data_IF_089020207738
#
_entry.id   IF_089020207738
#
_cell.length_a   1.000
_cell.length_b   1.000
_cell.length_c   1.000
_cell.angle_alpha   90.00
_cell.angle_beta   90.00
_cell.angle_gamma   90.00
#
_symmetry.space_group_name_H-M   'P 1'
#
loop_
_entity.id
_entity.type
_entity.pdbx_description
1 polymer ?
#
# COMPACT_ATOMS: atom_id res chain seq x y z
N UNK A 1 1.59 -21.47 -43.83
CA UNK A 1 3.31 -21.23 -43.71
C UNK A 1 3.55 -21.81 -42.95
N UNK A 2 4.07 -23.35 -42.98
CA UNK A 2 4.53 -23.96 -41.59
C UNK A 2 5.94 -23.72 -41.31
N UNK A 3 6.16 -23.09 -40.12
CA UNK A 3 8.27 -22.92 -40.02
C UNK A 3 7.96 -24.22 -38.85
N UNK A 4 8.80 -25.23 -39.38
CA UNK A 4 9.41 -26.07 -38.48
C UNK A 4 10.85 -26.21 -37.98
N UNK A 5 10.85 -26.14 -36.71
CA UNK A 5 12.47 -25.44 -36.37
C UNK A 5 13.07 -27.12 -36.28
N UNK A 6 14.23 -26.60 -36.81
CA UNK A 6 16.01 -27.57 -37.10
C UNK A 6 16.51 -27.74 -35.90
N UNK A 7 15.74 -28.83 -35.63
CA UNK A 7 17.22 -29.62 -34.71
C UNK A 7 18.53 -29.77 -35.04
N UNK A 8 19.44 -29.17 -34.54
CA UNK A 8 21.34 -30.07 -34.76
C UNK A 8 21.08 -31.06 -33.52
N UNK A 9 21.90 -32.02 -33.76
CA UNK A 9 22.46 -32.84 -33.03
C UNK A 9 24.13 -32.40 -32.95
N UNK A 10 24.86 -32.31 -31.91
CA UNK A 10 26.38 -32.30 -31.87
C UNK A 10 26.69 -33.05 -30.98
N UNK A 11 27.54 -34.46 -31.51
CA UNK A 11 28.17 -35.56 -30.82
C UNK A 11 29.07 -35.32 -29.62
N UNK A 12 29.20 -36.53 -28.73
CA UNK A 12 29.98 -36.14 -26.99
C UNK A 12 31.13 -37.16 -27.89
N UNK A 13 32.21 -36.60 -27.64
CA UNK A 13 33.43 -37.80 -27.26
C UNK A 13 34.27 -37.61 -25.90
N UNK A 14 34.17 -38.58 -24.71
CA UNK A 14 35.21 -39.38 -24.24
C UNK A 14 35.30 -38.96 -22.58
N UNK A 15 35.18 -39.81 -21.77
CA UNK A 15 36.01 -39.92 -20.59
C UNK A 15 36.87 -39.48 -20.21
N UNK A 16 37.33 -38.93 -19.13
CA UNK A 16 38.95 -38.71 -18.45
C UNK A 16 38.64 -37.90 -16.99
N UNK A 17 39.49 -39.11 -16.07
CA UNK A 17 39.97 -38.78 -14.71
C UNK A 17 39.42 -37.38 -14.20
N UNK A 18 38.91 -37.98 -12.56
CA UNK A 18 39.58 -36.85 -11.89
C UNK A 18 40.63 -36.38 -11.04
N UNK A 19 41.30 -35.70 -10.42
CA UNK A 19 41.82 -35.31 -9.56
C UNK A 19 41.10 -34.65 -8.40
N UNK A 20 41.42 -35.01 -7.43
CA UNK A 20 41.43 -34.54 -6.25
C UNK A 20 40.86 -33.15 -5.50
N UNK A 21 39.81 -33.09 -4.26
CA UNK A 21 39.91 -31.94 -3.41
C UNK A 21 40.74 -30.86 -3.50
N UNK A 22 39.63 -29.33 -3.93
CA UNK A 22 39.47 -28.01 -4.10
C UNK A 22 38.80 -27.81 -3.01
N UNK A 23 39.02 -27.24 -2.26
CA UNK A 23 38.13 -25.91 -1.58
C UNK A 23 36.77 -25.56 -2.47
N UNK A 24 35.65 -25.70 -1.91
CA UNK A 24 34.53 -25.12 -2.70
C UNK A 24 34.54 -23.77 -2.90
N UNK A 25 34.52 -23.21 -3.55
CA UNK A 25 34.42 -22.08 -3.83
C UNK A 25 32.83 -21.63 -3.68
N UNK A 26 32.46 -20.49 -2.67
CA UNK A 26 31.06 -20.15 -3.17
C UNK A 26 30.89 -19.39 -4.35
N UNK A 27 30.16 -20.08 -5.38
CA UNK A 27 29.42 -19.44 -5.83
C UNK A 27 28.69 -18.45 -5.80
N UNK A 28 28.92 -17.10 -6.06
CA UNK A 28 28.33 -16.28 -5.65
C UNK A 28 27.16 -16.39 -6.66
N UNK A 29 25.74 -16.49 -6.22
CA UNK A 29 24.92 -16.54 -7.16
C UNK A 29 25.30 -14.93 -8.31
N UNK A 30 24.62 -15.45 -9.40
CA UNK A 30 24.80 -14.70 -10.63
C UNK A 30 24.16 -13.17 -10.92
N UNK A 31 25.13 -12.31 -10.30
CA UNK A 31 24.85 -10.58 -10.05
C UNK A 31 24.11 -10.17 -10.79
N UNK A 32 23.20 -10.07 -10.12
CA UNK A 32 21.77 -9.36 -10.84
C UNK A 32 22.42 -8.33 -11.51
N UNK A 33 22.27 -7.68 -13.15
CA UNK A 33 22.60 -6.62 -13.47
C UNK A 33 22.05 -5.43 -12.72
N UNK A 34 22.44 -4.63 -12.26
CA UNK A 34 22.29 -2.74 -11.62
C UNK A 34 21.90 -2.50 -12.71
N UNK A 35 20.81 -1.05 -11.96
CA UNK A 35 19.57 -0.49 -12.62
C UNK A 35 19.49 0.69 -11.90
N UNK A 36 19.17 2.15 -13.18
CA UNK A 36 18.99 2.90 -12.28
C UNK A 36 17.05 3.02 -12.73
N UNK A 37 16.84 3.18 -12.36
CA UNK A 37 14.84 3.73 -12.52
C UNK A 37 14.55 4.85 -12.31
N UNK A 38 14.27 5.80 -13.60
CA UNK A 38 13.78 6.97 -13.19
C UNK A 38 12.27 6.85 -12.99
N UNK A 39 11.42 6.93 -12.12
CA UNK A 39 9.90 6.49 -11.34
C UNK A 39 8.87 7.62 -11.42
N UNK A 40 8.57 7.76 -12.19
CA UNK A 40 6.82 8.73 -11.87
C UNK A 40 5.84 8.18 -10.73
N UNK A 41 6.05 9.16 -9.89
CA UNK A 41 5.02 8.94 -8.38
C UNK A 41 3.78 9.10 -8.56
N UNK A 42 3.38 10.14 -9.73
CA UNK A 42 2.11 10.51 -10.09
C UNK A 42 2.26 12.01 -8.94
N UNK A 43 0.70 12.08 -9.20
CA UNK A 43 0.26 13.98 -8.55
C UNK A 43 0.38 13.81 -6.79
N UNK A 44 0.03 12.40 -6.08
CA UNK A 44 -0.16 12.71 -4.74
C UNK A 44 -0.81 10.94 -4.22
N UNK A 45 -2.07 10.99 -5.09
CA UNK A 45 -2.53 9.29 -4.42
C UNK A 45 -1.35 7.80 -5.24
N UNK A 46 -1.42 7.65 -3.86
CA UNK A 46 -0.81 6.50 -4.47
C UNK A 46 -1.00 5.47 -5.61
N UNK A 47 -2.39 5.29 -5.33
CA UNK A 47 -3.19 4.51 -6.21
C UNK A 47 -3.04 4.99 -7.81
N UNK A 48 -2.38 6.10 -8.17
CA UNK A 48 -1.84 6.42 -9.34
C UNK A 48 -0.81 6.15 -9.53
N UNK A 49 0.08 5.12 -8.94
CA UNK A 49 1.50 4.94 -9.23
C UNK A 49 0.88 3.70 -10.96
N UNK A 50 1.87 3.67 -12.11
CA UNK A 50 1.98 2.71 -12.85
C UNK A 50 2.05 1.42 -12.32
N UNK A 51 1.76 0.17 -12.46
CA UNK A 51 2.12 -1.51 -12.26
C UNK A 51 3.66 -1.17 -11.93
N UNK A 52 4.59 -0.89 -12.87
CA UNK A 52 5.78 -0.81 -13.27
C UNK A 52 6.70 0.14 -12.13
N UNK A 53 6.07 0.79 -11.68
CA UNK A 53 6.56 1.85 -10.71
C UNK A 53 6.22 0.96 -9.11
N UNK A 54 5.25 0.43 -9.06
CA UNK A 54 5.09 -0.20 -7.77
C UNK A 54 5.78 -1.53 -7.57
N UNK A 55 6.17 -1.98 -8.91
CA UNK A 55 6.62 -3.18 -9.24
C UNK A 55 8.35 -2.69 -8.54
N UNK A 56 9.32 -2.00 -9.32
CA UNK A 56 10.28 -1.96 -9.55
C UNK A 56 10.63 -0.90 -7.99
N UNK A 57 9.53 -0.22 -7.37
CA UNK A 57 10.08 0.17 -5.85
C UNK A 57 10.08 -0.78 -4.71
N UNK A 58 9.07 -2.10 -4.96
CA UNK A 58 9.03 -3.30 -4.30
C UNK A 58 10.41 -4.09 -4.12
N UNK A 59 10.72 -3.57 -5.25
CA UNK A 59 12.43 -4.53 -5.64
C UNK A 59 13.50 -3.76 -5.50
N UNK A 60 13.33 -2.67 -4.76
CA UNK A 60 14.38 -1.66 -4.73
C UNK A 60 15.98 -1.87 -4.06
N UNK A 61 16.75 -2.36 -3.94
CA UNK A 61 17.54 -2.17 -2.94
C UNK A 61 18.21 -1.08 -2.57
N UNK A 62 18.05 0.19 -3.16
CA UNK A 62 18.04 2.30 -2.71
C UNK A 62 17.01 2.72 -3.17
N UNK A 63 15.83 3.42 -2.63
CA UNK A 63 15.49 4.36 -2.80
C UNK A 63 15.91 5.80 -3.09
N UNK A 64 15.65 6.64 -3.44
CA UNK A 64 16.37 8.14 -3.81
C UNK A 64 15.30 8.81 -4.37
N UNK A 65 15.07 9.75 -3.38
CA UNK A 65 13.79 10.84 -3.59
C UNK A 65 13.66 11.85 -2.74
N UNK A 66 12.76 13.18 -2.69
CA UNK A 66 12.81 14.43 -1.65
C UNK A 66 12.28 13.30 -0.62
N UNK A 67 12.22 13.76 0.67
CA UNK A 67 11.13 13.58 1.64
C UNK A 67 10.06 13.50 1.84
N UNK A 68 9.34 14.14 1.15
CA UNK A 68 7.62 13.99 0.82
C UNK A 68 7.44 12.56 -0.20
N UNK A 69 8.49 12.37 -1.12
CA UNK A 69 8.03 11.36 -2.03
C UNK A 69 8.37 9.86 -1.74
N UNK A 70 9.51 10.13 -0.56
CA UNK A 70 9.96 8.62 0.04
C UNK A 70 8.85 8.64 0.73
N UNK A 71 8.73 9.51 1.44
CA UNK A 71 7.24 8.90 2.71
C UNK A 71 6.13 8.87 1.98
N UNK A 72 5.76 9.29 1.11
CA UNK A 72 4.46 8.58 -0.11
C UNK A 72 4.52 7.36 0.09
N UNK A 73 5.42 6.87 -0.65
CA UNK A 73 6.09 5.39 -1.03
C UNK A 73 6.25 4.08 -0.09
N UNK A 74 6.99 4.57 0.95
CA UNK A 74 7.53 3.92 2.12
C UNK A 74 6.86 2.76 2.54
N UNK A 75 5.39 2.30 2.42
CA UNK A 75 4.31 1.20 2.22
C UNK A 75 4.99 0.25 1.71
N UNK A 76 5.40 0.56 0.60
CA UNK A 76 5.95 -0.30 -1.00
C UNK A 76 7.58 -0.44 -0.64
N UNK A 77 8.28 -0.04 0.53
CA UNK A 77 10.06 -0.06 -0.22
C UNK A 77 10.23 -0.94 0.94
N UNK A 78 10.90 -2.10 0.52
CA UNK A 78 10.94 -3.29 1.18
C UNK A 78 12.55 -2.91 2.14
N UNK A 79 12.11 -3.90 3.59
CA UNK A 79 12.62 -2.90 4.81
C UNK A 79 14.17 -2.52 5.02
N UNK A 80 15.04 -3.82 3.88
CA UNK A 80 15.84 -3.77 3.48
C UNK A 80 16.81 -3.14 3.03
N UNK A 81 15.98 -2.35 2.01
CA UNK A 81 16.25 -0.99 0.88
C UNK A 81 16.67 0.02 1.49
N UNK A 82 18.07 0.43 1.27
CA UNK A 82 18.75 2.04 1.66
C UNK A 82 17.75 3.14 1.11
N UNK A 83 17.06 3.97 2.14
CA UNK A 83 16.52 5.35 1.37
C UNK A 83 17.23 6.67 1.79
N UNK A 84 17.33 7.41 0.49
CA UNK A 84 18.04 8.31 0.72
C UNK A 84 17.22 9.55 0.01
N UNK A 85 17.62 10.42 1.11
CA UNK A 85 16.55 12.04 0.93
C UNK A 85 17.38 12.98 0.02
N UNK A 86 16.72 13.25 -0.88
CA UNK A 86 17.40 14.45 -2.21
C UNK A 86 16.82 16.01 -1.34
N UNK A 87 18.06 16.80 -1.63
CA UNK A 87 17.51 18.22 -1.58
C UNK A 87 16.91 18.60 -2.53
N UNK A 88 17.14 20.31 -2.70
CA UNK A 88 16.62 21.22 -4.15
C UNK A 88 17.08 20.48 -5.17
N UNK A 89 19.06 20.25 -5.07
CA UNK A 89 20.02 20.15 -6.18
C UNK A 89 19.93 18.46 -6.60
N UNK A 90 18.61 18.27 -6.30
CA UNK A 90 18.54 16.83 -6.91
C UNK A 90 19.54 15.35 -6.49
N UNK A 91 19.43 14.63 -6.93
CA UNK A 91 19.97 13.09 -6.90
C UNK A 91 21.60 13.53 -6.90
N UNK A 92 22.96 12.78 -5.93
CA UNK A 92 24.26 12.48 -6.38
C UNK A 92 24.20 11.62 -7.30
N UNK A 93 24.46 11.97 -8.34
CA UNK A 93 24.89 11.10 -9.88
C UNK A 93 25.91 10.24 -9.65
N UNK A 94 26.67 10.47 -8.90
CA UNK A 94 28.28 9.33 -8.27
C UNK A 94 28.01 8.45 -7.80
N UNK A 95 27.18 8.52 -6.91
CA UNK A 95 26.21 7.75 -5.78
C UNK A 95 25.25 6.34 -6.23
N UNK A 96 24.00 7.21 -7.27
CA UNK A 96 23.61 6.30 -8.18
C UNK A 96 24.52 5.36 -8.76
N UNK A 97 25.01 5.98 -9.97
CA UNK A 97 26.25 5.15 -10.52
C UNK A 97 27.04 4.19 -9.96
N UNK A 98 27.67 4.63 -8.29
CA UNK A 98 28.68 3.23 -7.70
C UNK A 98 27.32 2.11 -7.34
N UNK A 99 26.12 2.58 -7.14
CA UNK A 99 25.42 1.57 -6.61
C UNK A 99 24.66 0.71 -8.04
N UNK A 100 24.81 1.30 -8.85
CA UNK A 100 24.33 0.60 -9.80
C UNK A 100 25.88 -0.52 -10.24
N UNK A 101 26.72 0.51 -10.44
CA UNK A 101 27.77 -0.55 -10.43
C UNK A 101 28.17 -2.31 -9.70
N UNK A 102 27.65 -1.42 -8.40
CA UNK A 102 27.62 -2.68 -7.38
C UNK A 102 26.74 -3.89 -7.51
N UNK A 103 25.66 -3.77 -8.79
CA UNK A 103 24.68 -4.70 -8.98
C UNK A 103 23.32 -4.55 -8.56
N UNK A 104 23.10 -3.00 -7.66
CA UNK A 104 22.00 -2.64 -7.11
C UNK A 104 20.61 -2.20 -8.14
N UNK A 105 19.91 -2.27 -7.73
CA UNK A 105 18.13 -1.68 -8.09
C UNK A 105 18.36 -0.24 -7.50
N UNK A 106 18.72 0.52 -8.02
CA UNK A 106 18.35 2.13 -7.51
C UNK A 106 16.90 2.53 -8.09
N UNK A 107 15.75 3.05 -7.29
CA UNK A 107 14.50 3.82 -7.56
C UNK A 107 14.64 5.26 -7.71
N UNK A 108 14.73 5.89 -8.11
CA UNK A 108 14.82 7.38 -8.43
C UNK A 108 13.65 7.95 -8.37
N UNK A 109 12.87 8.56 -7.66
CA UNK A 109 11.80 8.72 -7.57
C UNK A 109 11.30 10.25 -8.04
N UNK A 110 10.43 10.46 -8.63
CA UNK A 110 9.89 12.34 -9.81
C UNK A 110 9.03 12.12 -9.57
N UNK A 111 8.58 13.52 -9.31
CA UNK A 111 7.47 14.00 -8.83
C UNK A 111 6.26 13.87 -10.29
N UNK A 112 4.83 13.16 -10.30
CA UNK A 112 4.22 13.34 -11.60
C UNK A 112 4.86 11.97 -12.13
N UNK A 113 5.72 13.02 -13.63
CA UNK A 113 6.01 11.73 -14.98
C UNK A 113 7.77 12.63 -14.57
N UNK A 114 8.38 11.58 -14.78
CA UNK A 114 9.90 12.16 -15.04
C UNK A 114 10.94 12.94 -16.17
N UNK A 115 9.97 12.91 -16.91
CA UNK A 115 10.39 13.63 -18.47
C UNK A 115 9.72 14.88 -18.90
N UNK A 116 8.38 15.37 -17.41
CA UNK A 116 7.75 16.27 -17.90
C UNK A 116 8.11 17.64 -16.78
N UNK A 117 8.22 18.39 -17.28
CA UNK A 117 8.72 19.51 -16.10
C UNK A 117 9.61 19.39 -14.79
N UNK A 118 10.34 18.43 -14.78
CA UNK A 118 11.43 17.87 -13.69
C UNK A 118 12.89 18.12 -14.31
N UNK A 119 13.45 17.57 -13.37
CA UNK A 119 15.03 17.37 -13.74
C UNK A 119 16.07 16.48 -14.00
N UNK A 120 14.65 15.00 -13.77
CA UNK A 120 15.18 13.65 -13.73
C UNK A 120 15.88 13.21 -15.73
N UNK A 121 14.98 14.19 -16.87
CA UNK A 121 15.59 14.04 -17.85
C UNK A 121 17.82 14.45 -17.41
N UNK A 122 17.79 15.38 -17.08
CA UNK A 122 19.49 15.34 -16.84
C UNK A 122 20.10 15.27 -15.98
N UNK A 123 19.52 14.09 -15.21
CA UNK A 123 19.99 13.28 -14.12
C UNK A 123 20.35 11.92 -15.18
N UNK A 124 19.17 11.49 -16.08
CA UNK A 124 19.50 10.52 -17.04
C UNK A 124 20.33 10.50 -17.76
N UNK A 125 19.94 11.63 -18.58
CA UNK A 125 21.47 11.71 -19.56
C UNK A 125 22.84 11.71 -19.03
N UNK A 126 23.60 11.52 -17.93
CA UNK A 126 24.40 12.11 -16.88
C UNK A 126 24.65 10.09 -16.83
N UNK A 127 23.71 9.72 -16.09
CA UNK A 127 23.61 8.17 -16.08
C UNK A 127 23.85 7.76 -17.46
N UNK A 128 23.33 7.80 -18.48
CA UNK A 128 23.44 7.33 -20.08
C UNK A 128 25.02 7.48 -20.69
N UNK A 129 25.50 8.52 -20.34
CA UNK A 129 26.70 9.18 -20.69
C UNK A 129 27.65 8.26 -20.10
N UNK A 130 27.21 7.98 -18.78
CA UNK A 130 28.41 6.93 -18.06
C UNK A 130 28.25 5.08 -18.33
N UNK A 131 27.13 5.17 -19.50
CA UNK A 131 27.05 3.83 -20.12
C UNK A 131 25.91 2.76 -18.87
N UNK A 132 25.46 3.60 -17.72
CA UNK A 132 25.03 3.13 -16.33
C UNK A 132 23.37 2.12 -17.01
N UNK A 133 22.90 0.71 -16.83
CA UNK A 133 21.62 0.64 -17.31
C UNK A 133 21.07 1.35 -16.58
N UNK A 134 19.65 1.77 -17.12
CA UNK A 134 18.55 2.79 -17.10
C UNK A 134 17.45 2.10 -17.49
N UNK A 135 16.46 2.84 -17.02
CA UNK A 135 14.66 2.54 -17.04
C UNK A 135 13.76 3.70 -17.26
N UNK A 136 13.32 4.56 -17.49
CA UNK A 136 12.45 5.42 -17.46
C UNK A 136 11.09 5.28 -17.52
N UNK A 137 10.39 5.36 -15.94
CA UNK A 137 9.03 4.75 -16.04
C UNK A 137 7.65 5.93 -15.59
N UNK A 138 7.45 5.99 -16.93
CA UNK A 138 6.27 6.80 -17.28
C UNK A 138 5.36 6.90 -15.43
N UNK A 139 4.84 7.84 -15.21
CA UNK A 139 3.97 8.52 -14.28
C UNK A 139 2.92 9.71 -14.59
N UNK A 140 1.72 9.42 -14.14
CA UNK A 140 0.78 10.34 -14.13
C UNK A 140 0.51 11.78 -14.00
N UNK A 141 0.69 12.56 -15.00
CA UNK A 141 0.96 13.70 -14.81
C UNK A 141 0.02 14.79 -14.03
N UNK A 142 0.64 15.50 -13.17
CA UNK A 142 -0.12 16.47 -12.70
C UNK A 142 -1.22 17.09 -13.11
N UNK A 143 -0.90 17.54 -13.94
CA UNK A 143 -1.42 18.31 -15.39
C UNK A 143 -2.90 17.99 -16.16
N UNK A 144 -2.88 16.55 -16.00
CA UNK A 144 -3.99 16.29 -16.34
C UNK A 144 -4.83 15.74 -15.11
N UNK A 145 -4.13 14.79 -14.19
CA UNK A 145 -4.92 13.84 -13.29
C UNK A 145 -5.69 14.78 -12.39
N UNK A 146 -4.69 15.86 -12.10
CA UNK A 146 -5.46 16.68 -10.55
C UNK A 146 -7.22 17.82 -11.23
N UNK A 147 -6.37 18.24 -12.77
CA UNK A 147 -7.93 18.44 -13.09
C UNK A 147 -9.17 17.23 -12.95
N UNK A 148 -8.82 16.00 -13.22
CA UNK A 148 -9.64 14.90 -13.58
C UNK A 148 -9.91 14.61 -12.18
N UNK A 149 -9.39 14.66 -10.97
CA UNK A 149 -9.61 14.77 -9.64
C UNK A 149 -10.82 15.55 -8.99
N UNK A 150 -10.63 16.85 -9.43
CA UNK A 150 -11.25 18.08 -9.33
C UNK A 150 -12.70 18.41 -10.19
N UNK A 151 -12.94 16.94 -11.37
CA UNK A 151 -13.96 17.44 -12.13
C UNK A 151 -13.72 18.07 -13.16
N UNK A 152 -13.05 18.59 -13.64
CA UNK A 152 -12.81 19.24 -14.72
C UNK A 152 -12.13 18.79 -16.36
N UNK A 153 -13.16 18.48 -17.10
CA UNK A 153 -12.84 17.92 -18.28
C UNK A 153 -12.04 18.93 -19.42
N UNK A 154 -10.39 18.89 -19.27
CA UNK A 154 -9.69 19.43 -19.98
C UNK A 154 -10.00 19.74 -21.53
N UNK A 155 -10.53 18.91 -22.22
CA UNK A 155 -11.40 19.04 -23.20
C UNK A 155 -12.47 18.53 -24.15
N UNK A 156 -13.03 18.63 -24.58
CA UNK A 156 -14.55 18.86 -25.69
C UNK A 156 -14.43 19.09 -26.69
N UNK A 157 -15.81 18.21 -27.87
CA UNK A 157 -15.95 18.60 -28.91
C UNK A 157 -15.31 20.03 -29.33
N UNK A 158 -15.86 21.07 -28.48
CA UNK A 158 -15.52 22.71 -29.13
C UNK A 158 -14.69 23.04 -28.44
N UNK A 159 -13.48 22.47 -27.60
CA UNK A 159 -12.25 22.79 -27.05
C UNK A 159 -11.22 21.44 -27.04
N UNK A 160 -10.53 21.85 -28.43
CA UNK A 160 -9.80 20.27 -28.46
C UNK A 160 -7.99 20.69 -28.21
N UNK A 161 -7.68 22.06 -28.00
CA UNK A 161 -6.79 22.57 -27.05
C UNK A 161 -6.50 22.22 -25.77
N UNK A 162 -5.44 21.82 -25.66
CA UNK A 162 -4.59 21.88 -24.14
C UNK A 162 -3.22 22.05 -24.25
N UNK A 163 -2.87 23.41 -23.67
CA UNK A 163 -1.33 23.73 -22.70
C UNK A 163 -1.66 23.64 -21.32
N UNK A 164 0.20 23.37 -21.08
CA UNK A 164 0.55 22.98 -19.96
C UNK A 164 1.79 24.07 -19.57
N UNK A 165 1.78 24.78 -19.15
CA UNK A 165 2.66 25.92 -18.76
C UNK A 165 3.53 25.65 -17.33
N UNK A 166 4.52 26.19 -16.70
CA UNK A 166 4.47 26.14 -15.44
C UNK A 166 4.60 27.68 -15.11
N UNK A 167 4.34 28.42 -13.88
CA UNK A 167 3.63 29.42 -13.49
C UNK A 167 4.98 30.44 -13.90
N UNK A 168 6.30 29.90 -13.35
CA UNK A 168 7.60 30.76 -13.62
C UNK A 168 8.03 30.91 -15.00
N UNK A 169 7.05 29.91 -16.34
CA UNK A 169 7.66 30.84 -17.62
C UNK A 169 5.90 31.34 -18.40
N UNK A 170 4.94 32.04 -17.13
CA UNK A 170 3.95 32.28 -17.76
C UNK A 170 4.00 33.60 -18.40
N UNK A 171 4.99 34.77 -17.84
CA UNK A 171 5.55 35.46 -18.08
C UNK A 171 5.97 35.91 -19.31
N UNK A 172 6.93 34.89 -20.00
CA UNK A 172 7.49 34.69 -20.98
C UNK A 172 6.24 34.15 -22.25
N UNK A 173 5.72 33.46 -22.12
CA UNK A 173 4.40 32.95 -22.92
C UNK A 173 3.31 33.48 -23.25
N UNK A 174 2.72 34.50 -22.32
CA UNK A 174 2.09 35.44 -21.98
C UNK A 174 1.05 36.07 -23.27
N UNK A 175 1.99 36.90 -23.82
CA UNK A 175 2.31 37.32 -25.65
C UNK A 175 1.27 36.39 -26.62
N UNK A 176 1.86 35.33 -26.61
CA UNK A 176 1.00 33.68 -27.60
C UNK A 176 0.43 32.99 -27.16
N UNK A 177 -0.60 33.26 -25.83
CA UNK A 177 -1.55 32.77 -25.12
C UNK A 177 -2.87 33.14 -25.94
N UNK A 178 -3.31 33.60 -27.35
CA UNK A 178 -4.73 33.88 -27.60
C UNK A 178 -5.72 32.47 -27.25
N UNK A 179 -6.86 33.24 -26.28
CA UNK A 179 -7.77 32.30 -25.55
C UNK A 179 -8.67 31.46 -26.79
N UNK A 180 -7.97 30.36 -26.85
CA UNK A 180 -8.81 28.97 -27.42
C UNK A 180 -7.76 27.99 -26.72
N UNK A 181 -8.92 27.34 -25.76
CA UNK A 181 -8.66 26.41 -25.39
C UNK A 181 -8.88 26.17 -23.62
N UNK A 182 -7.76 25.39 -23.49
CA UNK A 182 -7.74 24.80 -21.82
C UNK A 182 -6.40 24.91 -21.24
N UNK A 183 -6.24 25.79 -20.52
CA UNK A 183 -4.65 26.45 -20.25
C UNK A 183 -4.41 25.47 -18.63
N UNK A 184 -3.38 24.63 -18.60
CA UNK A 184 -3.26 24.24 -17.25
C UNK A 184 -1.63 24.85 -16.32
N UNK A 185 -1.77 25.44 -15.64
CA UNK A 185 -0.64 26.21 -14.90
C UNK A 185 -0.23 25.58 -13.87
N UNK A 186 0.99 24.64 -13.74
CA UNK A 186 1.48 24.38 -12.85
C UNK A 186 2.33 25.05 -11.71
N UNK A 187 2.76 24.78 -10.11
CA UNK A 187 3.12 25.38 -9.62
C UNK A 187 2.50 27.16 -9.01
N UNK A 188 1.14 26.93 -9.34
CA UNK A 188 -0.13 28.01 -9.25
C UNK A 188 -0.11 28.40 -7.31
N UNK A 189 0.50 27.97 -6.95
CA UNK A 189 0.49 28.11 -5.44
C UNK A 189 1.41 29.49 -5.07
N UNK A 190 2.38 29.65 -5.85
CA UNK A 190 3.35 31.07 -5.92
C UNK A 190 2.52 32.12 -5.94
N UNK A 191 1.42 32.20 -6.16
CA UNK A 191 0.28 33.61 -5.87
C UNK A 191 -0.79 33.56 -7.97
N UNK A 192 -1.97 32.69 -7.15
CA UNK A 192 -3.06 32.54 -7.95
C UNK A 192 -3.71 33.78 -8.80
N UNK A 193 -3.25 34.66 -7.29
CA UNK A 193 -3.86 36.26 -7.76
C UNK A 193 -3.09 36.91 -8.73
N UNK A 194 -1.70 36.83 -8.73
CA UNK A 194 -0.91 37.91 -9.74
C UNK A 194 -0.71 36.71 -11.63
N UNK A 195 -1.31 35.29 -11.40
CA UNK A 195 -1.74 34.57 -12.08
C UNK A 195 -2.56 34.87 -13.02
N UNK A 196 -3.91 35.53 -12.41
CA UNK A 196 -4.88 36.33 -12.96
C UNK A 196 -4.93 37.30 -13.86
N UNK A 197 -3.84 38.40 -12.59
CA UNK A 197 -3.48 39.68 -13.42
C UNK A 197 -2.59 39.76 -14.64
N UNK A 198 -1.89 38.67 -14.64
CA UNK A 198 -0.51 38.57 -15.94
C UNK A 198 -1.78 37.66 -17.25
N UNK A 199 -2.59 36.84 -16.81
CA UNK A 199 -3.38 36.61 -17.83
C UNK A 199 -4.45 37.61 -18.48
N UNK A 200 -4.91 38.83 -17.47
CA UNK A 200 -6.12 39.82 -17.66
C UNK A 200 -5.10 40.76 -18.84
N UNK A 201 -4.06 41.10 -18.55
CA UNK A 201 -2.69 42.02 -18.72
C UNK A 201 -2.40 41.60 -20.54
N UNK A 202 -2.76 40.07 -20.39
CA UNK A 202 -2.47 39.37 -21.59
C UNK A 202 -3.33 39.37 -22.84
N UNK A 203 -4.55 39.94 -22.22
CA UNK A 203 -5.79 40.09 -23.33
C UNK A 203 -6.77 39.31 -23.40
N UNK A 204 -6.47 38.25 -21.77
CA UNK A 204 -7.69 37.10 -21.87
C UNK A 204 -8.99 37.94 -21.00
N UNK A 205 -10.24 37.55 -21.16
CA UNK A 205 -11.18 37.97 -20.98
C UNK A 205 -11.32 37.93 -19.12
N UNK A 206 -11.96 39.19 -18.66
CA UNK A 206 -12.48 39.31 -17.03
C UNK A 206 -13.60 38.01 -16.71
N UNK A 207 -14.45 37.46 -17.70
CA UNK A 207 -15.25 36.65 -17.47
C UNK A 207 -14.71 34.90 -17.35
N UNK A 208 -13.29 35.37 -17.90
CA UNK A 208 -12.83 33.37 -18.30
C UNK A 208 -12.81 33.11 -16.64
N UNK A 209 -13.43 31.80 -17.16
CA UNK A 209 -13.26 30.87 -15.73
C UNK A 209 -11.97 30.79 -15.50
N UNK A 210 -11.41 30.72 -14.26
CA UNK A 210 -10.37 29.67 -13.68
C UNK A 210 -11.14 28.68 -12.65
N UNK A 211 -9.96 27.68 -12.15
CA UNK A 211 -10.30 27.01 -10.55
C UNK A 211 -8.50 26.64 -10.23
N UNK A 212 -8.48 26.93 -9.06
CA UNK A 212 -7.44 26.30 -8.82
C UNK A 212 -7.50 25.32 -7.99
N UNK A 213 -6.56 24.04 -7.61
CA UNK A 213 -7.05 23.04 -6.95
C UNK A 213 -5.71 22.99 -6.13
N UNK A 214 -5.58 23.08 -4.73
CA UNK A 214 -4.02 22.45 -3.93
C UNK A 214 -4.41 21.03 -3.76
N UNK A 215 -3.23 20.52 -3.26
CA UNK A 215 -2.81 19.21 -2.78
C UNK A 215 -3.57 18.14 -3.81
N UNK A 216 -3.31 18.23 -4.57
CA UNK A 216 -4.67 17.62 -5.67
C UNK A 216 -4.53 16.00 -5.81
N UNK A 217 -5.17 15.05 -6.07
CA UNK A 217 -5.70 13.94 -5.37
C UNK A 217 -5.17 13.36 -4.51
N UNK A 218 -5.45 14.05 -3.50
CA UNK A 218 -4.79 13.59 -2.00
C UNK A 218 -6.02 14.00 -1.40
N UNK A 219 -6.24 13.27 0.08
CA UNK A 219 -7.65 13.60 0.75
C UNK A 219 -7.55 14.96 1.62
N UNK A 220 -6.39 16.00 1.01
CA UNK A 220 -6.21 17.21 1.38
C UNK A 220 -6.60 18.37 0.01
N UNK A 221 -7.12 17.47 -0.76
CA UNK A 221 -7.49 18.37 -2.53
C UNK A 221 -8.32 19.66 -1.68
N UNK A 222 -8.35 20.81 -2.30
CA UNK A 222 -8.97 21.56 -2.24
C UNK A 222 -9.30 22.57 -3.68
N UNK A 223 -10.30 22.59 -4.17
CA UNK A 223 -11.03 23.18 -5.31
C UNK A 223 -11.87 24.55 -5.20
N UNK A 224 -11.05 25.83 -5.82
CA UNK A 224 -11.86 27.01 -5.57
C UNK A 224 -11.64 27.17 -7.18
N UNK A 225 -13.76 27.22 -7.58
CA UNK A 225 -13.39 27.62 -8.93
C UNK A 225 -14.23 29.13 -8.93
N UNK A 226 -13.36 29.94 -9.59
CA UNK A 226 -13.18 31.64 -9.85
C UNK A 226 -13.63 31.82 -11.52
N UNK A 227 -13.45 33.25 -11.66
CA UNK A 227 -13.24 33.95 -12.76
C UNK A 227 -11.79 35.03 -12.77
N UNK A 228 -11.41 35.17 -13.50
CA UNK A 228 -9.93 36.14 -13.30
C UNK A 228 -10.07 37.14 -12.99
N UNK A 229 -11.48 38.20 -13.23
CA UNK A 229 -11.13 39.31 -12.23
C UNK A 229 -11.49 39.03 -11.03
N UNK A 230 -12.31 37.81 -10.60
CA UNK A 230 -12.39 37.63 -9.21
C UNK A 230 -11.96 36.92 -8.33
N UNK A 231 -10.50 36.20 -8.74
CA UNK A 231 -9.87 35.47 -7.71
C UNK A 231 -9.35 35.65 -6.06
N UNK A 232 -8.48 36.97 -6.13
CA UNK A 232 -9.09 37.28 -4.97
C UNK A 232 -9.86 37.42 -3.80
N UNK A 233 -11.24 37.73 -4.54
CA UNK A 233 -12.36 38.27 -3.45
C UNK A 233 -12.81 36.91 -3.67
N UNK A 234 -13.14 35.52 -4.25
CA UNK A 234 -13.56 34.54 -4.21
C UNK A 234 -12.62 33.29 -3.01
N UNK A 235 -11.41 33.59 -3.22
CA UNK A 235 -10.32 32.80 -2.70
C UNK A 235 -10.38 33.75 -1.13
N UNK A 236 -10.68 34.85 -0.76
CA UNK A 236 -10.76 35.31 0.47
C UNK A 236 -12.08 34.63 1.24
N UNK A 237 -13.05 34.84 0.21
CA UNK A 237 -14.86 34.19 0.79
C UNK A 237 -14.66 32.56 0.97
N UNK A 238 -13.77 32.08 0.10
CA UNK A 238 -13.49 30.27 0.20
C UNK A 238 -12.51 30.11 1.82
N UNK A 239 -12.22 31.44 2.23
CA UNK A 239 -11.49 31.08 3.61
C UNK A 239 -10.08 30.48 3.11
N UNK A 240 -9.47 30.62 1.82
CA UNK A 240 -8.21 30.36 1.54
C UNK A 240 -7.38 31.18 1.49
N UNK A 241 -6.43 31.22 2.28
CA UNK A 241 -5.32 32.13 2.72
C UNK A 241 -3.59 31.59 1.56
N UNK A 242 -3.72 32.42 0.77
CA UNK A 242 -2.66 32.01 -0.38
C UNK A 242 -1.38 32.18 1.00
N UNK A 243 -0.94 32.70 1.92
CA UNK A 243 -0.15 33.25 2.62
C UNK A 243 0.11 31.37 3.87
N UNK A 244 -1.39 31.10 3.54
CA UNK A 244 -1.11 29.50 4.49
C UNK A 244 -1.39 27.82 3.59
N UNK A 245 -1.91 28.30 2.63
CA UNK A 245 -1.80 26.87 1.85
C UNK A 245 -0.68 26.25 1.33
N UNK A 246 -0.14 25.39 2.62
CA UNK A 246 1.08 24.47 2.31
C UNK A 246 1.04 23.86 0.93
N UNK A 247 1.20 23.63 0.00
CA UNK A 247 1.27 22.66 -0.84
C UNK A 247 1.05 22.90 -2.46
N UNK A 248 1.61 21.62 -3.45
CA UNK A 248 1.06 22.22 -4.66
C UNK A 248 0.21 22.78 -5.30
N UNK A 249 -0.18 23.43 -5.79
CA UNK A 249 -1.03 24.41 -6.52
C UNK A 249 -1.05 24.05 -8.30
N UNK A 250 -2.00 23.80 -9.07
CA UNK A 250 -2.38 24.16 -10.17
C UNK A 250 -3.56 24.47 -10.59
N UNK A 251 -3.33 25.45 -11.33
CA UNK A 251 -4.53 26.53 -12.39
C UNK A 251 -4.99 25.86 -13.44
N UNK A 252 -6.45 25.83 -13.60
CA UNK A 252 -6.91 25.53 -15.09
C UNK A 252 -8.00 26.81 -14.80
N UNK A 253 -7.48 26.97 -16.41
CA UNK A 253 -8.22 28.55 -17.11
C UNK A 253 -8.87 28.38 -18.25
N UNK A 254 -9.71 28.53 -18.79
CA UNK A 254 -10.81 28.48 -19.84
C UNK A 254 -12.35 28.04 -19.34
N UNK A 255 -12.72 27.38 -20.65
CA UNK A 255 -14.07 26.87 -20.59
C UNK A 255 -14.03 26.10 -19.62
N UNK A 256 -12.99 24.57 -19.23
CA UNK A 256 -13.06 23.95 -18.04
C UNK A 256 -13.05 24.11 -17.12
N UNK A 257 -12.54 25.24 -16.77
CA UNK A 257 -12.57 25.43 -15.51
C UNK A 257 -13.90 25.82 -14.77
N UNK A 258 -14.86 25.85 -15.55
CA UNK A 258 -16.59 26.55 -15.76
C UNK A 258 -17.17 25.35 -15.24
N UNK A 259 -16.64 24.10 -15.42
CA UNK A 259 -17.19 22.74 -15.54
C UNK A 259 -17.95 22.74 -14.09
N UNK A 260 -19.03 22.19 -13.46
CA UNK A 260 -19.61 21.88 -12.21
C UNK A 260 -20.27 20.27 -11.85
N UNK A 261 -20.51 19.81 -12.95
CA UNK A 261 -21.10 18.62 -13.22
C UNK A 261 -20.19 17.19 -12.57
N UNK A 262 -18.87 17.46 -12.23
CA UNK A 262 -18.10 15.98 -12.12
C UNK A 262 -17.85 16.23 -10.84
N UNK A 263 -18.06 17.05 -10.04
CA UNK A 263 -17.15 16.81 -8.60
C UNK A 263 -16.87 15.68 -7.76
N UNK A 264 -16.46 14.51 -7.87
CA UNK A 264 -16.92 13.17 -7.77
C UNK A 264 -16.18 13.11 -6.79
N UNK A 265 -14.68 13.28 -6.01
CA UNK A 265 -13.91 13.24 -5.53
C UNK A 265 -14.03 13.69 -4.06
N UNK A 266 -14.26 15.52 -4.13
CA UNK A 266 -14.00 16.27 -2.98
C UNK A 266 -15.87 16.02 -2.28
N UNK A 267 -16.65 14.99 -3.31
CA UNK A 267 -17.75 15.29 -2.70
C UNK A 267 -18.33 13.71 -2.10
N UNK A 268 -17.15 12.98 -1.57
CA UNK A 268 -17.49 11.31 -1.07
C UNK A 268 -18.22 11.83 -0.09
N UNK A 269 -18.44 10.68 0.62
CA UNK A 269 -19.23 10.89 1.55
C UNK A 269 -18.29 11.16 2.88
N UNK A 270 -17.03 10.86 3.44
CA UNK A 270 -15.98 11.28 3.87
C UNK A 270 -14.71 11.69 3.90
N UNK A 271 -15.00 12.42 2.63
CA UNK A 271 -13.84 13.35 2.09
C UNK A 271 -13.18 14.45 3.56
N UNK A 272 -11.69 13.66 3.33
CA UNK A 272 -11.10 14.74 4.27
C UNK A 272 -11.34 14.06 6.14
N UNK A 273 -12.39 13.16 5.91
CA UNK A 273 -12.34 12.56 7.33
C UNK A 273 -10.92 11.48 7.85
N UNK A 274 -10.45 12.21 8.83
CA UNK A 274 -9.50 11.17 9.71
C UNK A 274 -9.91 10.40 10.87
N UNK A 275 -9.95 9.09 10.10
CA UNK A 275 -10.65 8.25 11.44
C UNK A 275 -9.84 7.02 11.72
N UNK A 276 -10.10 7.21 13.40
CA UNK A 276 -8.99 6.17 13.96
C UNK A 276 -9.81 5.01 14.28
N UNK A 277 -8.98 3.94 13.82
CA UNK A 277 -9.20 2.29 13.40
C UNK A 277 -8.76 1.51 14.40
N UNK A 278 -9.21 1.53 15.28
CA UNK A 278 -8.60 1.06 17.03
C UNK A 278 -8.23 -0.72 16.75
N UNK A 279 -7.57 -0.94 15.65
CA UNK A 279 -7.52 -2.86 15.31
C UNK A 279 -6.15 -3.35 15.32
N UNK A 280 -5.60 -4.37 15.08
CA UNK A 280 -4.56 -4.53 14.86
C UNK A 280 -4.39 -4.63 13.50
N UNK A 281 -2.57 -4.30 13.03
CA UNK A 281 -2.24 -3.68 11.53
C UNK A 281 -2.86 -4.67 10.37
N UNK A 282 -3.16 -6.19 10.68
CA UNK A 282 -4.08 -7.11 9.75
C UNK A 282 -5.12 -6.75 9.54
N UNK A 283 -5.86 -6.75 10.71
CA UNK A 283 -7.48 -6.92 10.65
C UNK A 283 -7.96 -5.01 10.38
N UNK A 284 -7.03 -4.23 10.09
CA UNK A 284 -7.24 -2.91 10.28
C UNK A 284 -7.49 -2.72 8.43
N UNK A 285 -6.83 -3.34 7.55
CA UNK A 285 -6.22 -3.40 5.99
C UNK A 285 -7.76 -3.42 5.09
N UNK A 286 -8.40 -4.01 5.40
CA UNK A 286 -9.67 -4.11 4.47
C UNK A 286 -10.67 -3.09 4.96
N UNK A 287 -10.69 -2.73 6.79
CA UNK A 287 -11.74 -1.67 6.91
C UNK A 287 -10.68 -0.25 6.77
N UNK A 288 -9.31 0.23 6.62
CA UNK A 288 -9.23 0.98 5.98
C UNK A 288 -9.03 1.58 4.36
N UNK A 289 -9.24 0.15 3.38
CA UNK A 289 -9.44 0.56 2.72
C UNK A 289 -10.68 0.62 1.76
N UNK A 290 -11.90 0.36 2.47
CA UNK A 290 -13.29 0.80 2.50
C UNK A 290 -12.83 2.22 2.99
N UNK A 291 -12.81 2.64 3.67
CA UNK A 291 -12.45 4.01 4.83
C UNK A 291 -11.89 4.99 3.48
N UNK A 292 -10.90 4.56 3.04
CA UNK A 292 -10.13 5.40 1.73
C UNK A 292 -11.01 5.52 0.41
N UNK A 293 -12.47 3.96 -0.05
CA UNK A 293 -12.88 4.23 -0.91
C UNK A 293 -14.04 5.47 -0.73
N UNK A 294 -13.94 5.63 0.56
CA UNK A 294 -15.06 7.00 0.78
C UNK A 294 -14.49 7.99 1.28
N UNK A 295 -13.38 8.35 0.86
CA UNK A 295 -12.39 9.51 1.07
C UNK A 295 -11.51 10.08 2.30
N UNK A 296 -11.84 8.91 3.32
CA UNK A 296 -11.21 9.36 4.64
C UNK A 296 -10.03 8.25 4.65
N UNK A 297 -9.44 9.15 5.18
CA UNK A 297 -7.55 8.90 5.69
C UNK A 297 -8.10 7.85 7.21
N UNK A 298 -7.56 6.85 7.27
CA UNK A 298 -7.78 6.10 8.42
C UNK A 298 -6.46 6.32 9.06
N UNK A 299 -6.73 6.56 10.04
CA UNK A 299 -5.24 6.44 10.98
C UNK A 299 -5.51 4.84 11.95
N UNK A 300 -4.67 4.42 11.51
CA UNK A 300 -4.30 2.75 12.41
C UNK A 300 -3.90 3.24 13.66
N UNK A 301 -4.39 2.42 15.03
CA UNK A 301 -3.99 2.87 16.36
C UNK A 301 -3.96 1.36 16.78
N UNK A 302 -3.59 0.56 16.96
CA UNK A 302 -3.51 -0.85 17.42
C UNK A 302 -3.52 -1.01 18.71
N UNK A 303 -4.97 -0.99 19.45
CA UNK A 303 -4.71 -1.30 21.10
C UNK A 303 -4.00 -2.50 21.67
N UNK A 304 -4.10 -3.22 21.07
CA UNK A 304 -3.37 -4.82 21.26
C UNK A 304 -2.31 -5.24 20.55
N UNK A 305 -1.66 -6.26 20.99
CA UNK A 305 -0.38 -6.68 19.96
C UNK A 305 -0.79 -8.10 19.86
N UNK A 306 -0.22 -9.02 18.86
CA UNK A 306 -0.22 -10.47 19.38
C UNK A 306 1.51 -10.80 19.55
N UNK A 307 1.78 -11.78 20.59
CA UNK A 307 3.31 -11.82 21.19
C UNK A 307 3.09 -13.66 21.28
N UNK A 308 4.44 -14.47 20.38
CA UNK A 308 4.84 -15.18 21.16
C UNK A 308 4.08 -15.92 22.29
N UNK A 309 3.91 -17.36 22.53
CA UNK A 309 4.04 -17.57 24.07
C UNK A 309 4.88 -17.91 24.98
N UNK A 310 5.22 -17.09 26.37
CA UNK A 310 6.55 -17.00 26.99
C UNK A 310 6.72 -18.69 27.05
N UNK A 311 6.15 -19.80 26.83
CA UNK A 311 6.39 -21.11 27.13
C UNK A 311 6.32 -21.68 25.75
N UNK A 312 7.13 -21.69 24.65
CA UNK A 312 7.42 -22.31 23.06
C UNK A 312 7.25 -23.35 23.73
N UNK A 313 7.68 -24.64 24.34
CA UNK A 313 8.03 -25.12 24.63
C UNK A 313 6.73 -26.75 24.60
N UNK A 314 5.04 -25.74 25.13
CA UNK A 314 3.69 -26.22 24.99
C UNK A 314 3.58 -26.73 23.77
N UNK A 315 3.19 -25.34 22.63
CA UNK A 315 3.83 -25.51 21.29
C UNK A 315 4.33 -26.36 20.70
N UNK A 316 5.15 -26.36 20.78
CA UNK A 316 6.43 -27.43 20.04
C UNK A 316 5.65 -28.98 20.51
N UNK A 317 5.40 -29.69 21.69
CA UNK A 317 5.12 -30.88 22.10
C UNK A 317 3.56 -30.77 21.41
N UNK A 318 2.69 -29.75 21.44
CA UNK A 318 1.34 -30.28 20.70
C UNK A 318 1.81 -30.13 19.32
N UNK A 319 2.46 -29.52 18.49
CA UNK A 319 3.44 -29.76 17.25
C UNK A 319 3.56 -31.30 16.94
N UNK A 320 4.59 -31.28 17.34
CA UNK A 320 4.78 -33.06 17.57
C UNK A 320 3.54 -33.66 18.00
N UNK A 321 2.72 -33.96 19.19
CA UNK A 321 1.42 -34.29 18.90
C UNK A 321 0.38 -34.31 17.79
N UNK A 322 0.59 -33.08 17.25
CA UNK A 322 -0.59 -33.33 15.80
C UNK A 322 0.62 -34.57 14.51
N UNK A 323 1.15 -34.26 14.64
CA UNK A 323 2.28 -34.72 13.32
C UNK A 323 2.39 -36.02 14.06
N UNK A 324 2.19 -36.74 15.10
CA UNK A 324 1.94 -37.82 15.28
C UNK A 324 0.70 -38.64 15.58
N UNK A 325 -0.34 -38.24 15.50
CA UNK A 325 -1.26 -38.47 15.67
C UNK A 325 -2.24 -38.51 16.58
N UNK A 326 -2.09 -38.11 17.45
CA UNK A 326 -2.05 -37.56 19.17
C UNK A 326 -3.26 -37.24 19.35
N UNK A 327 -3.94 -36.26 18.54
CA UNK A 327 -5.21 -35.79 18.47
C UNK A 327 -6.46 -36.17 17.53
N UNK A 328 -7.41 -36.74 17.78
CA UNK A 328 -8.76 -36.78 16.83
C UNK A 328 -9.54 -35.51 16.34
N UNK A 329 -9.15 -33.98 16.81
CA UNK A 329 -9.73 -32.85 16.61
C UNK A 329 -8.26 -31.80 17.01
N UNK A 330 -8.31 -30.84 16.20
CA UNK A 330 -7.87 -29.41 16.70
C UNK A 330 -8.72 -28.28 16.16
N UNK A 331 -9.01 -27.91 17.18
CA UNK A 331 -10.18 -26.30 17.56
C UNK A 331 -9.60 -24.99 17.52
N UNK A 332 -9.46 -24.41 16.62
CA UNK A 332 -9.10 -22.81 16.54
C UNK A 332 -10.62 -21.75 16.91
N UNK A 333 -10.22 -21.30 18.18
CA UNK A 333 -10.93 -19.64 18.47
C UNK A 333 -10.75 -18.68 17.90
N UNK A 334 -9.45 -18.55 17.39
CA UNK A 334 -9.57 -17.32 16.52
C UNK A 334 -8.38 -17.45 15.22
N UNK A 335 -8.49 -16.86 14.34
CA UNK A 335 -6.87 -16.10 13.42
C UNK A 335 -5.86 -16.29 13.66
N UNK A 336 -5.96 -15.69 14.65
CA UNK A 336 -4.34 -15.44 15.26
C UNK A 336 -3.73 -17.18 16.10
N UNK A 337 -4.71 -17.67 16.28
CA UNK A 337 -4.44 -19.07 16.42
C UNK A 337 -3.70 -20.32 15.18
N UNK A 338 -4.37 -19.94 14.11
CA UNK A 338 -4.32 -20.74 12.94
C UNK A 338 -3.16 -20.05 12.63
N UNK A 339 -3.01 -18.54 12.57
CA UNK A 339 -1.29 -18.42 12.26
C UNK A 339 -0.33 -18.14 13.02
N UNK A 340 -0.56 -18.38 14.16
CA UNK A 340 0.46 -19.46 15.52
C UNK A 340 0.88 -20.64 15.01
N UNK A 341 -0.10 -21.24 14.74
CA UNK A 341 0.10 -23.15 14.35
C UNK A 341 0.95 -22.99 13.21
N UNK A 342 0.27 -22.17 12.07
CA UNK A 342 0.92 -22.18 11.29
C UNK A 342 2.22 -21.48 10.79
N UNK A 343 3.06 -20.61 11.70
CA UNK A 343 4.64 -20.02 11.69
C UNK A 343 5.08 -21.04 12.03
N UNK A 344 4.82 -21.73 13.19
CA UNK A 344 5.32 -23.26 14.07
C UNK A 344 5.85 -23.86 13.27
N UNK A 345 4.82 -24.34 12.16
CA UNK A 345 4.70 -25.44 11.41
C UNK A 345 6.14 -25.07 9.97
N UNK A 346 5.97 -24.00 10.03
CA UNK A 346 6.76 -23.34 8.79
C UNK A 346 8.54 -23.34 9.23
N UNK A 347 8.57 -22.92 11.03
CA UNK A 347 9.87 -23.32 11.20
C UNK A 347 10.27 -24.29 11.16
N UNK A 348 9.02 -25.31 11.44
CA UNK A 348 9.64 -26.86 11.65
C UNK A 348 9.79 -27.77 9.53
N UNK A 349 9.44 -26.43 8.92
CA UNK A 349 9.56 -27.32 7.50
C UNK A 349 8.15 -28.02 7.10
N UNK A 350 6.86 -27.91 7.64
CA UNK A 350 6.24 -28.50 7.59
C UNK A 350 4.57 -27.61 6.99
N UNK A 351 3.91 -28.08 6.19
CA UNK A 351 2.68 -27.64 6.15
C UNK A 351 1.34 -28.03 6.39
N UNK A 352 0.51 -27.32 5.35
CA UNK A 352 -0.87 -28.23 5.71
C UNK A 352 -1.48 -29.48 5.87
N UNK A 353 -0.61 -30.32 5.63
CA UNK A 353 -0.14 -31.87 5.24
C UNK A 353 -0.14 -32.71 6.42
N UNK A 354 0.85 -31.62 7.57
CA UNK A 354 0.38 -31.79 9.18
C UNK A 354 -1.11 -32.17 9.47
N UNK A 355 -2.10 -31.73 9.13
CA UNK A 355 -3.16 -31.80 9.52
C UNK A 355 -4.07 -33.10 9.14
N UNK A 356 -3.17 -33.89 8.25
CA UNK A 356 -3.87 -35.53 7.69
C UNK A 356 -4.22 -36.46 8.81
N UNK A 357 -5.98 -36.30 8.29
CA UNK A 357 -6.53 -37.40 9.73
C UNK A 357 -6.81 -36.90 10.49
N UNK A 358 -6.91 -35.57 11.07
CA UNK A 358 -7.54 -34.99 12.05
C UNK A 358 -8.54 -34.24 11.98
N UNK A 359 -9.66 -34.17 12.31
CA UNK A 359 -10.77 -33.17 12.45
C UNK A 359 -10.30 -31.89 12.61
N UNK A 360 -10.76 -30.83 11.80
CA UNK A 360 -10.75 -29.35 12.33
C UNK A 360 -11.69 -28.23 12.31
N UNK A 361 -11.92 -27.84 13.74
CA UNK A 361 -13.06 -26.73 14.24
C UNK A 361 -12.60 -25.82 13.91
N UNK A 362 -13.68 -24.75 13.73
CA UNK A 362 -13.38 -23.33 13.39
C UNK A 362 -14.39 -22.45 14.29
N UNK A 363 -14.07 -21.58 15.01
CA UNK A 363 -15.55 -20.67 15.68
C UNK A 363 -16.32 -20.06 14.76
N UNK A 364 -15.27 -19.42 13.65
CA UNK A 364 -16.65 -18.84 12.50
C UNK A 364 -15.79 -18.67 11.49
N UNK A 365 -16.41 -17.62 10.77
CA UNK A 365 -16.42 -17.70 9.03
C UNK A 365 -14.79 -16.86 8.88
N UNK A 366 -14.19 -16.16 10.00
CA UNK A 366 -13.13 -15.17 10.16
C UNK A 366 -12.22 -16.56 10.11
N UNK A 367 -12.32 -17.44 10.86
CA UNK A 367 -11.36 -18.38 11.30
C UNK A 367 -11.58 -19.29 10.21
N UNK A 368 -12.72 -20.04 9.88
CA UNK A 368 -12.37 -20.86 8.72
C UNK A 368 -11.63 -20.03 7.54
N UNK A 369 -11.96 -18.84 7.26
CA UNK A 369 -11.10 -18.37 5.96
C UNK A 369 -9.64 -18.17 6.44
N UNK A 370 -9.01 -18.08 7.41
CA UNK A 370 -7.71 -18.30 7.53
C UNK A 370 -7.37 -19.32 7.65
N UNK A 371 -8.27 -20.46 8.06
CA UNK A 371 -7.42 -22.01 7.67
C UNK A 371 -7.95 -22.42 5.83
N UNK A 372 -8.76 -21.70 5.20
CA UNK A 372 -8.69 -21.76 3.81
C UNK A 372 -7.74 -20.92 3.22
N UNK A 373 -6.97 -20.23 3.83
CA UNK A 373 -5.81 -19.46 3.07
C UNK A 373 -4.89 -20.46 3.17
N UNK A 374 -4.76 -20.86 4.28
CA UNK A 374 -3.45 -22.14 4.91
C UNK A 374 -3.71 -23.29 3.93
N UNK A 375 -4.91 -23.73 3.23
CA UNK A 375 -5.28 -24.66 2.43
C UNK A 375 -6.10 -25.84 3.20
N UNK A 376 -6.78 -25.09 4.14
CA UNK A 376 -7.24 -26.28 5.30
C UNK A 376 -8.82 -26.05 5.22
N UNK A 377 -9.81 -26.81 4.56
CA UNK A 377 -10.83 -26.60 4.98
C UNK A 377 -11.50 -27.49 6.20
N UNK A 378 -11.89 -26.37 7.29
CA UNK A 378 -12.79 -27.20 8.62
C UNK A 378 -13.87 -28.19 8.66
N UNK A 379 -13.91 -29.06 9.28
CA UNK A 379 -14.89 -30.15 9.14
C UNK A 379 -16.33 -29.60 9.84
N UNK A 380 -16.11 -28.47 11.24
CA UNK A 380 -16.92 -28.26 12.28
C UNK A 380 -16.98 -26.66 11.70
N UNK A 381 -17.57 -26.32 11.30
CA UNK A 381 -17.90 -24.39 12.33
C UNK A 381 -19.54 -24.39 12.38
N UNK A 382 -19.89 -23.87 13.03
CA UNK A 382 -21.30 -23.34 13.70
C UNK A 382 -21.97 -22.39 13.05
N UNK A 383 -22.85 -22.83 12.60
CA UNK A 383 -24.09 -22.13 11.54
C UNK A 383 -24.91 -21.02 12.43
N UNK A 384 -25.11 -21.37 13.07
CA UNK A 384 -26.16 -20.58 14.39
C UNK A 384 -25.09 -19.49 14.93
N UNK A 385 -24.50 -19.62 16.33
CA UNK A 385 -23.73 -18.86 16.56
C UNK A 385 -22.61 -18.75 16.49
N UNK A 386 -21.48 -17.69 16.19
CA UNK A 386 -20.10 -17.85 15.92
C UNK A 386 -19.52 -17.32 17.46
N UNK A 387 -19.58 -18.46 18.43
CA UNK A 387 -18.46 -18.02 19.83
C UNK A 387 -18.45 -20.05 20.41
N UNK A 388 -17.39 -19.70 21.40
CA UNK A 388 -17.11 -20.84 22.09
C UNK A 388 -17.86 -21.10 22.34
N UNK A 389 -19.30 -21.03 22.87
CA UNK A 389 -20.26 -21.57 22.87
C UNK A 389 -21.16 -22.51 21.93
N UNK A 390 -21.49 -21.48 20.73
CA UNK A 390 -21.97 -22.08 19.57
C UNK A 390 -20.92 -23.37 19.61
N UNK A 391 -19.72 -23.66 18.91
CA UNK A 391 -18.70 -24.31 18.64
C UNK A 391 -19.32 -25.72 19.32
N UNK A 392 -19.00 -25.40 20.93
CA UNK A 392 -19.91 -26.40 21.95
C UNK A 392 -20.87 -26.91 21.28
N UNK A 393 -22.03 -26.66 21.21
CA UNK A 393 -23.07 -26.79 21.00
C UNK A 393 -22.98 -27.57 19.69
N UNK A 394 -22.36 -27.32 18.55
CA UNK A 394 -22.29 -28.04 17.11
C UNK A 394 -21.63 -29.25 17.60
N UNK A 395 -20.60 -29.37 18.33
CA UNK A 395 -19.46 -30.68 18.74
C UNK A 395 -20.32 -31.96 18.96
N UNK A 396 -19.64 -32.92 17.92
CA UNK A 396 -20.31 -34.41 18.49
C UNK A 396 -19.39 -35.21 19.85
N UNK A 397 -20.57 -35.66 20.68
CA UNK A 397 -20.49 -36.10 21.70
C UNK A 397 -19.06 -37.16 21.67
N UNK A 398 -18.05 -37.38 22.05
CA UNK A 398 -17.06 -38.74 22.09
C UNK A 398 -17.72 -40.11 21.91
N UNK A 399 -17.75 -40.69 20.92
CA UNK A 399 -17.79 -42.39 20.93
C UNK A 399 -16.62 -42.98 20.91
N UNK A 400 -16.55 -43.80 21.52
CA UNK A 400 -15.39 -44.73 21.82
C UNK A 400 -15.20 -45.82 20.70
N UNK A 401 -16.43 -45.97 20.12
CA UNK A 401 -16.58 -46.91 18.40
C UNK A 401 -15.65 -46.52 17.37
N UNK A 402 -16.07 -45.30 16.88
CA UNK A 402 -16.08 -44.11 15.68
C UNK A 402 -14.54 -43.61 16.13
N UNK A 403 -14.82 -42.87 17.25
CA UNK A 403 -13.11 -42.17 17.53
C UNK A 403 -12.09 -42.75 18.12
N UNK A 404 -10.88 -42.79 17.55
CA UNK A 404 -10.01 -44.12 18.31
C UNK A 404 -9.39 -42.99 19.17
N UNK A 405 -9.20 -41.47 19.42
CA UNK A 405 -8.61 -40.92 19.77
C UNK A 405 -9.67 -40.07 20.49
N UNK A 406 -9.72 -39.73 22.03
CA UNK A 406 -10.66 -38.94 22.67
C UNK A 406 -10.03 -37.36 22.64
N UNK A 407 -9.25 -37.27 22.43
CA UNK A 407 -8.27 -36.01 22.30
C UNK A 407 -8.09 -35.01 21.70
N UNK A 408 -8.58 -33.38 21.87
CA UNK A 408 -8.70 -32.74 21.25
C UNK A 408 -7.68 -31.02 21.83
N UNK A 409 -6.96 -30.94 20.59
CA UNK A 409 -5.79 -29.99 20.52
C UNK A 409 -7.22 -28.47 20.45
N UNK A 410 -6.78 -27.23 21.30
CA UNK A 410 -7.30 -26.32 21.66
C UNK A 410 -5.84 -25.19 21.44
N UNK A 411 -5.58 -24.82 20.63
CA UNK A 411 -4.40 -23.80 20.69
C UNK A 411 -5.61 -22.12 20.74
N UNK A 412 -4.94 -21.45 21.58
CA UNK A 412 -5.75 -20.56 22.16
C UNK A 412 -4.93 -19.13 22.72
N UNK A 413 -5.65 -18.09 23.37
CA UNK A 413 -4.58 -16.90 23.20
C UNK A 413 -4.23 -17.37 25.21
N UNK A 414 -3.77 -16.89 25.96
CA UNK A 414 -3.23 -16.14 26.86
C UNK A 414 -4.78 -16.18 27.47
N UNK A 415 -5.44 -15.80 27.36
CA UNK A 415 -6.91 -14.76 27.98
C UNK A 415 -8.04 -15.55 27.90
N UNK A 416 -7.82 -16.42 27.30
CA UNK A 416 -8.88 -17.37 26.98
C UNK A 416 -10.18 -18.21 27.86
N UNK A 417 -11.58 -17.90 27.54
CA UNK A 417 -12.31 -18.31 28.56
C UNK A 417 -12.03 -20.27 28.70
N UNK A 418 -12.48 -20.82 30.04
CA UNK A 418 -12.41 -22.16 29.97
C UNK A 418 -13.96 -22.96 29.33
N UNK A 419 -15.19 -22.14 29.19
CA UNK A 419 -15.99 -22.22 28.68
C UNK A 419 -16.00 -23.53 27.44
N UNK A 420 -15.02 -23.07 26.42
CA UNK A 420 -14.93 -24.39 25.43
C UNK A 420 -14.38 -25.84 26.18
N UNK A 421 -13.32 -25.24 26.91
CA UNK A 421 -12.79 -27.18 27.70
C UNK A 421 -13.64 -27.62 28.59
N UNK A 422 -14.60 -27.25 29.38
CA UNK A 422 -15.75 -27.32 30.36
C UNK A 422 -16.56 -28.10 29.39
N UNK A 423 -17.08 -27.56 27.94
CA UNK A 423 -18.10 -28.00 27.42
C UNK A 423 -17.69 -29.28 26.54
N UNK A 424 -16.44 -29.40 25.95
CA UNK A 424 -15.95 -30.81 25.29
C UNK A 424 -15.49 -31.90 26.63
N UNK A 425 -15.24 -31.47 27.92
CA UNK A 425 -15.18 -32.52 28.75
C UNK A 425 -16.59 -33.42 29.09
N UNK A 426 -17.71 -32.01 29.05
CA UNK A 426 -19.52 -32.98 29.41
C UNK A 426 -19.29 -33.60 28.34
N UNK A 427 -18.71 -33.28 27.17
CA UNK A 427 -19.02 -34.66 25.96
C UNK A 427 -17.81 -35.48 25.69
N UNK A 428 -17.45 -35.83 26.41
CA UNK A 428 -16.51 -36.94 26.63
C UNK A 428 -15.11 -36.87 26.08
N UNK A 429 -14.44 -35.36 25.77
CA UNK A 429 -13.32 -35.36 25.12
C UNK A 429 -12.62 -35.10 26.21
N UNK A 430 -10.89 -35.26 25.77
CA UNK A 430 -9.83 -35.17 26.55
C UNK A 430 -9.56 -33.98 25.50
N UNK A 431 -9.31 -32.65 26.74
CA UNK A 431 -9.07 -31.12 25.76
C UNK A 431 -7.03 -31.17 26.35
N UNK A 432 -6.37 -30.67 25.60
CA UNK A 432 -4.89 -30.17 25.33
C UNK A 432 -4.71 -28.86 25.10
N UNK A 433 -5.03 -27.97 26.28
CA UNK A 433 -5.19 -26.75 25.94
C UNK A 433 -3.67 -25.99 26.08
N UNK A 434 -3.48 -25.40 24.79
CA UNK A 434 -2.17 -24.65 24.67
C UNK A 434 -1.79 -23.34 24.46
N UNK A 435 -1.56 -22.89 25.17
CA UNK A 435 -1.40 -20.93 24.68
C UNK A 435 -0.55 -20.89 23.80
N UNK A 436 -1.06 -20.01 22.33
CA UNK A 436 -0.56 -20.18 20.69
C UNK A 436 -0.31 -19.15 21.09
N UNK A 437 -0.44 -17.69 21.27
CA UNK A 437 0.12 -16.49 21.03
C UNK A 437 -0.75 -16.19 22.76
N UNK A 438 -0.06 -14.63 22.83
CA UNK A 438 -0.39 -13.76 23.81
C UNK A 438 -1.24 -12.43 23.50
N UNK A 439 -1.95 -12.05 24.12
CA UNK A 439 -2.53 -10.70 24.02
C UNK A 439 -1.95 -9.70 24.77
N UNK A 440 -1.35 -8.77 24.22
CA UNK A 440 -0.42 -7.53 25.06
C UNK A 440 -1.15 -6.21 24.72
N UNK A 441 -0.99 -5.28 25.63
CA UNK A 441 -1.04 -4.00 25.10
C UNK A 441 -0.08 -3.52 24.02
N UNK A 442 -0.85 -2.97 23.14
CA UNK A 442 0.31 -2.50 22.30
C UNK A 442 0.96 -1.03 22.66
N UNK A 443 2.12 -0.70 21.62
CA UNK A 443 3.38 -0.10 22.52
C UNK A 443 2.17 1.68 21.81
N UNK A 444 2.33 2.46 22.69
CA UNK A 444 2.02 3.81 22.30
C UNK A 444 2.11 4.17 20.94
N UNK A 445 0.65 4.47 20.03
CA UNK A 445 0.97 5.31 18.86
C UNK A 445 2.67 6.74 18.77
N UNK A 446 2.84 7.11 17.74
CA UNK A 446 3.59 7.96 17.79
C UNK A 446 3.15 9.27 18.47
N UNK A 447 4.05 10.41 18.13
CA UNK A 447 3.47 11.30 19.31
C UNK A 447 2.59 12.62 18.39
N UNK A 448 2.72 12.79 16.86
CA UNK A 448 1.94 13.05 16.03
C UNK A 448 0.24 12.31 16.33
N UNK A 449 0.23 11.27 16.18
CA UNK A 449 -1.09 10.79 16.50
C UNK A 449 -1.78 10.60 17.53
N UNK A 450 -0.92 10.66 18.88
CA UNK A 450 -1.07 10.82 19.90
C UNK A 450 -1.53 12.26 20.74
N UNK A 451 -1.28 13.50 19.84
CA UNK A 451 -1.42 15.33 19.94
C UNK A 451 -2.86 15.09 19.19
N UNK A 452 -3.26 14.54 17.77
CA UNK A 452 -4.40 14.43 17.09
C UNK A 452 -5.38 14.00 17.98
N UNK A 453 -5.48 12.74 18.49
CA UNK A 453 -6.73 11.76 19.43
C UNK A 453 -6.57 12.81 20.30
N UNK A 454 -5.81 13.55 21.15
CA UNK A 454 -6.08 14.19 22.11
C UNK A 454 -6.96 15.79 21.78
N UNK A 455 -6.36 16.16 20.52
CA UNK A 455 -7.22 17.40 19.97
C UNK A 455 -8.83 17.74 19.37
N UNK A 456 -8.93 16.02 19.82
CA UNK A 456 -9.96 16.16 18.96
C UNK A 456 -10.42 15.69 17.48
N UNK A 457 -9.34 15.55 16.61
CA UNK A 457 -8.83 15.51 15.38
C UNK A 457 -9.03 14.63 14.00
N UNK A 458 -9.20 13.42 15.42
CA UNK A 458 -10.15 12.41 14.51
C UNK A 458 -10.86 11.02 15.49
N UNK A 459 -12.04 10.82 14.63
CA UNK A 459 -12.98 10.82 14.66
C UNK A 459 -13.11 9.01 14.68
N UNK A 460 -13.62 8.09 15.72
CA UNK A 460 -13.83 6.66 15.82
C UNK A 460 -14.59 6.35 15.21
N UNK A 461 -14.35 5.25 14.30
CA UNK A 461 -15.50 4.04 13.99
C UNK A 461 -15.50 3.27 15.22
N UNK A 462 -17.01 2.72 15.70
CA UNK A 462 -17.43 1.63 16.54
C UNK A 462 -17.22 0.05 15.50
N UNK A 463 -16.26 -0.01 15.63
CA UNK A 463 -15.82 -1.07 15.41
C UNK A 463 -16.97 -2.86 15.91
N UNK A 464 -17.89 -1.90 17.02
CA UNK A 464 -18.68 -3.24 17.85
C UNK A 464 -19.53 -3.54 17.28
N UNK A 465 -20.57 -3.04 16.00
CA UNK A 465 -21.56 -3.40 15.06
C UNK A 465 -21.59 -4.31 13.84
N UNK A 466 -19.96 -4.90 13.65
CA UNK A 466 -20.38 -5.31 12.26
C UNK A 466 -19.60 -7.17 12.71
#
# INVERSE_FOLDING_TARGET
MNLTPVMRKTEDPAAGALPGNGQAAETAAPSRPGLVAFTGTGPGDTSLLTLRAAELIGQADMVVGSAQLTARVAHLVPEAAAVIETGQDGADIPALISAVQAGRIVVRLCPGDPLLFGQAAAEADACAQAAIPLEIVPGMPAATAVPGYAGLPLTSDATADLRVVHASELSRASAEFQAAGSLVILGAEAGPVDLAKMLLAAGWADATPMAITWNGTTTDQHTVQTKLSSVAADLKAAGVSVLTEDGPAIAVVGEAAGHRGLSWFENKPLFGWRVLVPRTKEQAASVSERLRSYGAVPQVVPTIAVEPPRAPQQMERAIKGLVTGRFQWIAFTSANAVRAVREKLEEYGLDARAFAGIKVAAVGEQTAAALGEFGIKPDLVPEAEQSSEGLAAAWPPYDDVLDPINRVLLPRADIATETLVARLTDLGWETEDVTAYRTVRAAPPPAPVREAIKGCLLYTSDAADE
#
